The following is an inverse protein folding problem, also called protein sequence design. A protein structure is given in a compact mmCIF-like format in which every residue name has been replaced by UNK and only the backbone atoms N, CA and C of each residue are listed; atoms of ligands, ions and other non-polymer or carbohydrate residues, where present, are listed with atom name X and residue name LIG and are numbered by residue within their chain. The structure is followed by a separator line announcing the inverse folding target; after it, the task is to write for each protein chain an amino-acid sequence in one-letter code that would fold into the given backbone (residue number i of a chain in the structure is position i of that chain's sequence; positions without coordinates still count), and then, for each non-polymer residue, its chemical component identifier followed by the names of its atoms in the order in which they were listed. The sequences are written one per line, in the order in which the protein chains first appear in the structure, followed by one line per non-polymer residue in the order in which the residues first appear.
data_IF_909346202701
#
_entry.id   IF_909346202701
#
_cell.length_a   1.000
_cell.length_b   1.000
_cell.length_c   1.000
_cell.angle_alpha   90.00
_cell.angle_beta   90.00
_cell.angle_gamma   90.00
#
_symmetry.space_group_name_H-M   'P 1'
#
loop_
_entity.id
_entity.type
_entity.pdbx_description
1 polymer ?
#
# COMPACT_ATOMS: atom_id res chain seq x y z
N UNK A 1 -6.02 28.42 8.80
CA UNK A 1 -4.87 28.10 7.40
C UNK A 1 -3.57 28.26 8.67
N UNK A 2 -3.03 27.08 9.06
CA UNK A 2 -1.50 26.74 9.24
C UNK A 2 -0.65 26.98 8.09
N UNK A 3 0.28 27.80 8.29
CA UNK A 3 1.71 27.75 7.67
C UNK A 3 1.70 26.34 7.04
N UNK A 4 2.17 26.56 5.45
CA UNK A 4 2.43 25.14 5.03
C UNK A 4 3.85 25.41 5.14
N UNK A 5 4.52 24.03 6.46
CA UNK A 5 5.79 24.08 6.26
C UNK A 5 6.56 23.81 4.97
N UNK A 6 7.61 24.91 4.83
CA UNK A 6 8.72 25.19 3.91
C UNK A 6 8.99 23.88 3.15
N UNK A 7 8.34 24.11 1.48
CA UNK A 7 9.10 22.78 0.71
C UNK A 7 10.48 22.41 1.04
N UNK A 8 10.81 21.46 1.99
CA UNK A 8 12.08 20.97 1.58
C UNK A 8 12.36 20.72 0.49
N UNK A 9 12.90 21.13 -0.47
CA UNK A 9 13.31 20.57 -2.12
C UNK A 9 13.75 18.64 -1.71
N UNK A 10 12.94 18.03 -1.56
CA UNK A 10 13.26 16.98 -1.37
C UNK A 10 13.51 16.04 -2.91
N UNK A 11 14.85 15.91 -3.07
CA UNK A 11 15.11 14.88 -3.77
C UNK A 11 13.80 13.83 -4.47
N UNK A 12 13.87 13.64 -5.59
CA UNK A 12 13.09 12.52 -5.92
C UNK A 12 12.62 10.66 -5.51
N UNK A 13 14.15 10.73 -4.81
CA UNK A 13 14.09 9.78 -3.82
C UNK A 13 14.10 9.85 -2.31
N UNK A 14 12.90 11.04 -1.78
CA UNK A 14 13.18 11.58 -0.76
C UNK A 14 11.99 11.38 -0.45
N UNK A 15 11.11 9.76 0.44
CA UNK A 15 9.92 9.26 1.06
C UNK A 15 9.96 10.33 2.09
N UNK A 16 8.54 10.42 2.83
CA UNK A 16 8.77 11.26 3.85
C UNK A 16 8.25 10.54 4.77
N UNK A 17 9.65 9.47 5.23
CA UNK A 17 9.49 8.28 6.17
C UNK A 17 9.17 8.38 7.42
N UNK A 18 8.92 9.60 7.41
CA UNK A 18 8.84 10.31 9.00
C UNK A 18 7.49 9.76 9.75
N UNK A 19 6.41 10.15 8.60
CA UNK A 19 4.91 9.84 8.60
C UNK A 19 4.12 8.68 8.48
N UNK A 20 4.69 7.61 7.89
CA UNK A 20 4.79 6.66 7.20
C UNK A 20 4.12 5.99 8.19
N UNK A 21 3.76 6.38 9.53
CA UNK A 21 3.40 5.50 10.67
C UNK A 21 2.02 5.42 11.17
N UNK A 22 1.05 5.43 9.89
CA UNK A 22 -0.24 5.75 10.13
C UNK A 22 -0.80 4.60 10.75
N UNK A 23 -0.19 3.11 10.29
CA UNK A 23 -1.39 2.00 10.45
C UNK A 23 -1.12 1.34 11.97
N UNK A 24 -0.55 1.61 13.02
CA UNK A 24 -0.26 0.66 14.21
C UNK A 24 0.18 1.33 15.55
N UNK A 25 0.80 2.52 15.73
CA UNK A 25 0.95 2.92 16.62
C UNK A 25 0.27 3.88 18.07
N UNK A 26 -0.58 2.88 18.87
CA UNK A 26 -1.46 2.99 19.94
C UNK A 26 -2.72 3.86 19.16
N UNK A 27 -3.17 3.81 18.03
CA UNK A 27 -3.99 4.36 17.60
C UNK A 27 -5.31 3.33 17.75
N UNK A 28 -5.71 3.41 19.16
CA UNK A 28 -7.13 2.47 19.10
C UNK A 28 -8.48 2.76 18.36
N UNK A 29 -8.43 4.34 18.11
CA UNK A 29 -9.82 4.85 17.96
C UNK A 29 -10.01 5.88 16.96
N UNK A 30 -8.92 5.90 15.88
CA UNK A 30 -8.28 6.75 14.75
C UNK A 30 -9.56 6.58 13.77
N UNK A 31 -10.17 7.82 13.48
CA UNK A 31 -11.35 8.01 12.56
C UNK A 31 -10.97 7.37 11.34
N UNK A 32 -10.16 7.20 10.78
CA UNK A 32 -9.70 6.74 9.60
C UNK A 32 -8.97 4.78 10.08
N UNK A 33 -9.15 4.09 11.18
CA UNK A 33 -8.85 2.66 11.24
C UNK A 33 -9.45 1.89 11.03
N UNK A 34 -10.72 2.15 11.03
CA UNK A 34 -11.97 1.10 10.50
C UNK A 34 -11.86 1.35 8.86
N UNK A 35 -11.33 2.38 8.15
CA UNK A 35 -11.03 2.16 6.85
C UNK A 35 -9.82 1.40 6.19
N UNK A 36 -9.27 1.48 7.31
CA UNK A 36 -7.90 0.99 6.91
C UNK A 36 -7.85 -0.83 7.27
N UNK A 37 -9.07 -0.84 8.64
CA UNK A 37 -9.18 -2.32 8.56
C UNK A 37 -9.57 -2.69 8.16
N UNK A 38 -10.80 -2.38 7.49
CA UNK A 38 -11.91 -2.71 6.44
C UNK A 38 -11.08 -3.29 4.81
N UNK A 39 -10.14 -2.11 4.67
CA UNK A 39 -8.97 -2.61 3.39
C UNK A 39 -8.18 -3.68 3.44
N UNK A 40 -7.76 -3.68 4.84
CA UNK A 40 -6.55 -5.16 5.03
C UNK A 40 -7.64 -6.47 5.18
N UNK A 41 -8.87 -6.18 5.27
CA UNK A 41 -9.77 -7.45 5.70
C UNK A 41 -10.49 -7.88 4.08
N UNK A 42 -10.35 -6.97 3.57
CA UNK A 42 -11.07 -7.02 2.01
C UNK A 42 -10.04 -8.09 1.10
N UNK A 43 -8.30 -7.48 1.80
CA UNK A 43 -7.84 -8.32 0.79
C UNK A 43 -8.01 -9.39 0.60
N UNK A 44 -8.30 -9.94 1.82
CA UNK A 44 -8.36 -11.52 1.57
C UNK A 44 -9.26 -12.72 0.94
N UNK A 45 -10.16 -11.56 0.29
CA UNK A 45 -11.24 -11.96 -0.93
C UNK A 45 -10.22 -11.80 -2.31
N UNK A 46 -9.33 -11.79 -2.83
CA UNK A 46 -8.41 -11.97 -3.40
C UNK A 46 -7.17 -12.40 -3.53
N UNK A 47 -6.92 -13.48 -2.08
CA UNK A 47 -6.12 -13.85 -1.72
C UNK A 47 -6.35 -15.29 -1.61
N UNK A 48 -5.62 -16.68 -2.50
CA UNK A 48 -5.12 -17.80 -1.72
C UNK A 48 -4.75 -18.37 -1.21
N UNK A 49 -5.23 -19.25 -0.48
CA UNK A 49 -3.49 -20.14 0.23
C UNK A 49 -2.39 -20.41 -0.30
N UNK A 50 -2.44 -20.70 -1.84
CA UNK A 50 -1.62 -21.03 -2.62
C UNK A 50 -0.57 -19.93 -3.25
N UNK A 51 -1.37 -18.37 -2.99
CA UNK A 51 -0.87 -17.11 -3.60
C UNK A 51 0.16 -16.91 -2.94
N UNK A 52 1.41 -16.27 -3.40
CA UNK A 52 2.40 -15.32 -3.55
C UNK A 52 1.89 -13.62 -3.54
N UNK A 53 1.97 -13.40 -2.07
CA UNK A 53 1.88 -11.80 -2.00
C UNK A 53 3.08 -11.09 -1.88
N UNK A 54 3.11 -9.98 -2.84
CA UNK A 54 3.79 -9.00 -2.25
C UNK A 54 3.14 -7.37 -1.78
N UNK A 55 3.53 -6.98 -0.84
CA UNK A 55 2.96 -5.30 -0.35
C UNK A 55 4.46 -4.61 -0.31
N UNK A 56 3.69 -3.53 -1.13
CA UNK A 56 4.76 -2.17 -1.22
C UNK A 56 4.28 -1.46 -0.56
N UNK A 57 4.78 -1.09 0.73
CA UNK A 57 4.75 0.16 1.62
C UNK A 57 4.19 -0.83 2.80
N UNK A 58 4.71 -1.70 3.86
CA UNK A 58 3.75 -2.78 4.47
C UNK A 58 3.86 -2.41 5.55
N UNK A 59 4.78 -0.97 6.11
CA UNK A 59 4.77 -0.30 7.54
C UNK A 59 5.25 -1.54 8.61
N UNK A 60 5.73 -1.08 9.51
CA UNK A 60 6.41 -1.59 10.55
C UNK A 60 5.87 -2.37 11.36
N UNK A 61 4.12 -2.22 11.65
CA UNK A 61 3.25 -3.00 12.52
C UNK A 61 3.27 -4.45 11.13
N UNK A 62 2.94 -4.04 9.81
CA UNK A 62 2.79 -4.84 9.13
C UNK A 62 1.17 -5.49 9.14
N UNK A 63 -0.07 -4.57 8.83
CA UNK A 63 -1.24 -5.42 9.60
C UNK A 63 -1.76 -5.91 8.75
N UNK A 64 -1.44 -5.99 7.17
CA UNK A 64 -2.09 -7.20 6.27
C UNK A 64 -1.75 -8.43 6.85
N UNK A 65 0.09 -8.34 6.49
CA UNK A 65 0.73 -9.76 6.80
C UNK A 65 -0.06 -10.57 8.14
N UNK A 66 -0.32 -9.84 9.29
CA UNK A 66 -1.13 -10.44 10.63
C UNK A 66 -2.37 -11.14 9.83
N UNK A 67 -3.49 -10.43 8.84
CA UNK A 67 -4.67 -10.75 8.65
C UNK A 67 -4.66 -11.52 7.40
N UNK A 68 -3.32 -12.06 6.98
CA UNK A 68 -3.06 -12.67 5.21
C UNK A 68 -2.45 -14.25 6.08
N UNK A 69 -1.87 -14.17 7.21
CA UNK A 69 -1.09 -15.50 7.51
C UNK A 69 -1.16 -15.45 8.94
N UNK A 70 -1.94 -14.95 9.91
CA UNK A 70 -2.25 -15.23 11.15
C UNK A 70 -3.35 -15.58 11.46
N UNK A 71 -2.93 -16.93 12.52
CA UNK A 71 -4.33 -17.83 12.83
C UNK A 71 -3.95 -19.32 11.96
N UNK A 72 -5.54 -19.93 12.45
CA UNK A 72 -5.71 -21.04 11.42
C UNK A 72 -6.32 -21.34 9.98
N UNK A 73 -6.39 -20.18 9.62
CA UNK A 73 -7.06 -19.92 8.31
C UNK A 73 -6.21 -19.16 7.77
N UNK A 74 -4.23 -18.95 7.77
CA UNK A 74 -3.55 -18.35 6.73
C UNK A 74 -3.81 -18.36 5.14
N UNK A 75 -4.25 -17.07 4.70
CA UNK A 75 -4.88 -16.80 3.65
C UNK A 75 -3.56 -17.41 2.03
N UNK A 76 -2.07 -16.65 2.95
CA UNK A 76 -1.34 -16.70 1.47
C UNK A 76 -0.55 -17.81 1.82
N UNK A 77 0.30 -18.42 0.94
CA UNK A 77 0.93 -19.36 1.00
C UNK A 77 2.64 -18.44 1.06
N UNK A 78 2.87 -17.43 0.45
CA UNK A 78 3.40 -16.66 0.97
C UNK A 78 3.31 -15.08 0.96
N UNK A 79 4.38 -14.48 1.72
CA UNK A 79 4.13 -12.87 1.74
C UNK A 79 5.37 -12.27 2.34
N UNK A 80 5.64 -11.33 1.04
CA UNK A 80 6.99 -10.57 1.20
C UNK A 80 6.55 -8.74 1.19
N UNK A 81 6.99 -8.70 2.96
CA UNK A 81 6.56 -7.13 2.69
C UNK A 81 7.77 -6.19 2.37
N UNK A 82 7.65 -5.45 1.95
CA UNK A 82 8.63 -4.36 1.43
C UNK A 82 8.43 -2.96 2.27
N UNK A 83 9.22 -2.31 2.51
CA UNK A 83 9.06 -0.77 3.02
C UNK A 83 10.64 -0.22 3.45
N UNK A 84 10.63 1.14 3.19
CA UNK A 84 11.68 2.21 3.77
C UNK A 84 12.17 2.22 5.00
N UNK A 85 11.04 2.30 5.83
CA UNK A 85 11.18 1.78 6.95
C UNK A 85 12.53 0.54 7.48
N UNK A 86 12.83 0.53 8.70
CA UNK A 86 13.54 -0.50 8.95
C UNK A 86 12.56 -1.65 9.89
N UNK A 87 12.35 -2.68 8.98
CA UNK A 87 11.83 -3.52 9.68
C UNK A 87 12.52 -4.60 10.47
N UNK A 88 11.69 -5.68 10.82
CA UNK A 88 12.05 -6.62 11.96
C UNK A 88 11.94 -7.38 11.13
N UNK A 89 13.01 -8.64 10.52
CA UNK A 89 12.91 -9.82 10.04
C UNK A 89 11.49 -10.75 10.47
N UNK A 90 11.33 -11.68 9.75
CA UNK A 90 10.41 -12.78 10.37
C UNK A 90 11.17 -13.95 10.82
N UNK A 91 11.06 -14.88 11.73
CA UNK A 91 11.42 -16.17 11.43
C UNK A 91 10.74 -16.86 10.63
N UNK A 92 9.45 -16.81 10.61
CA UNK A 92 8.62 -17.32 9.80
C UNK A 92 9.08 -17.89 7.95
N UNK A 93 9.06 -18.81 7.44
CA UNK A 93 9.70 -19.39 6.47
C UNK A 93 8.53 -18.56 5.27
N UNK A 94 6.94 -18.37 5.49
CA UNK A 94 6.14 -18.06 4.64
C UNK A 94 6.09 -16.43 4.83
N UNK A 95 6.91 -15.95 5.43
CA UNK A 95 7.25 -14.56 5.66
C UNK A 95 8.53 -13.80 5.36
N UNK A 96 8.36 -12.76 4.68
CA UNK A 96 9.46 -12.02 4.43
C UNK A 96 9.22 -10.49 4.38
N UNK A 97 10.45 -9.84 4.91
CA UNK A 97 10.17 -8.46 5.83
C UNK A 97 11.32 -7.63 5.26
N UNK A 98 11.75 -7.17 4.64
CA UNK A 98 12.47 -5.91 3.65
C UNK A 98 12.57 -4.84 3.89
N UNK A 99 13.21 -4.55 4.96
CA UNK A 99 13.01 -2.94 5.52
C UNK A 99 14.06 -2.07 4.91
N UNK A 100 14.16 -0.84 4.95
CA UNK A 100 15.14 0.32 4.07
C UNK A 100 15.44 -0.49 2.97
N UNK A 101 14.07 -0.38 1.88
CA UNK A 101 13.99 -1.26 0.24
C UNK A 101 13.55 -0.17 -0.03
N UNK A 102 14.05 0.63 -0.66
CA UNK A 102 13.56 1.48 -1.73
C UNK A 102 12.94 0.50 -3.41
N UNK A 103 11.58 0.35 -2.94
CA UNK A 103 11.34 -0.66 -3.99
C UNK A 103 10.97 0.07 -5.59
N UNK A 104 10.94 1.13 -5.59
CA UNK A 104 11.56 1.56 -6.92
C UNK A 104 12.86 1.19 -7.99
N UNK A 105 13.54 1.43 -6.75
CA UNK A 105 15.29 1.26 -7.31
C UNK A 105 15.49 -0.24 -7.75
N UNK A 106 15.11 -1.26 -6.51
CA UNK A 106 15.19 -2.27 -6.32
C UNK A 106 14.47 -3.62 -6.90
N UNK A 107 13.43 -3.29 -7.17
CA UNK A 107 12.08 -4.16 -7.41
C UNK A 107 12.93 -5.11 -8.55
N UNK A 108 13.89 -5.20 -8.89
CA UNK A 108 14.40 -6.42 -10.08
C UNK A 108 15.21 -6.97 -8.86
N UNK A 109 15.76 -6.27 -8.00
CA UNK A 109 16.38 -7.64 -7.04
C UNK A 109 15.40 -8.98 -6.69
N UNK A 110 14.09 -8.59 -6.11
CA UNK A 110 13.17 -9.50 -6.14
C UNK A 110 12.79 -10.73 -7.08
N UNK A 111 12.75 -10.11 -8.35
CA UNK A 111 12.55 -10.90 -9.38
C UNK A 111 13.81 -11.70 -9.76
N UNK A 112 14.74 -11.24 -9.33
CA UNK A 112 16.09 -12.20 -9.62
C UNK A 112 15.32 -13.68 -8.41
N UNK A 113 14.66 -13.56 -6.99
CA UNK A 113 14.28 -14.48 -6.41
C UNK A 113 13.42 -15.10 -6.69
N UNK A 114 12.61 -14.27 -7.46
CA UNK A 114 11.14 -15.05 -7.75
C UNK A 114 10.87 -14.34 -9.39
N UNK A 115 11.52 -14.77 -10.43
CA UNK A 115 11.64 -14.53 -11.51
C UNK A 115 9.87 -14.46 -11.63
N UNK A 116 9.23 -15.15 -11.89
CA UNK A 116 7.78 -15.50 -11.89
C UNK A 116 6.83 -14.54 -11.69
N UNK A 117 7.07 -13.63 -10.34
CA UNK A 117 6.42 -12.65 -10.08
C UNK A 117 5.30 -13.17 -9.29
N UNK A 118 4.44 -12.10 -8.97
CA UNK A 118 3.43 -12.48 -7.57
C UNK A 118 1.83 -12.49 -8.28
N UNK A 119 1.15 -13.36 -7.49
CA UNK A 119 0.02 -13.64 -7.85
C UNK A 119 -0.72 -12.65 -7.25
N UNK A 120 -0.13 -11.75 -6.37
CA UNK A 120 -0.72 -10.68 -5.56
C UNK A 120 0.07 -9.57 -5.37
N UNK A 121 -0.08 -8.59 -5.63
CA UNK A 121 0.66 -7.11 -5.44
C UNK A 121 -0.37 -6.27 -4.64
N UNK A 122 0.21 -5.44 -3.72
CA UNK A 122 -0.62 -4.87 -2.59
C UNK A 122 0.23 -3.47 -2.41
N UNK A 123 -0.57 -2.67 -2.44
CA UNK A 123 0.02 -0.65 -2.53
C UNK A 123 -0.98 -0.24 -1.80
N UNK A 124 -1.19 -0.10 -0.27
CA UNK A 124 -2.25 0.91 0.60
C UNK A 124 -1.62 1.74 0.89
N UNK A 125 -1.88 2.94 0.91
CA UNK A 125 -2.09 4.42 1.33
C UNK A 125 -0.30 4.55 1.13
N UNK A 126 0.30 4.76 -0.58
CA UNK A 126 1.74 4.48 -0.37
C UNK A 126 1.75 5.80 -1.73
N UNK A 127 1.06 5.67 -2.72
CA UNK A 127 1.59 6.09 -3.54
C UNK A 127 1.15 7.72 -3.45
N UNK A 128 0.09 8.58 -2.88
CA UNK A 128 0.18 9.80 -2.09
C UNK A 128 1.02 10.37 -2.03
N UNK A 129 2.20 9.82 -1.28
CA UNK A 129 3.55 10.27 -0.62
C UNK A 129 4.52 10.66 -1.74
N UNK A 130 4.59 10.68 -2.53
CA UNK A 130 5.38 10.90 -3.56
C UNK A 130 4.55 11.79 -4.95
N UNK A 131 5.54 11.86 -5.70
CA UNK A 131 5.68 12.80 -6.79
C UNK A 131 4.61 12.03 -7.73
N UNK A 132 3.77 12.34 -8.56
CA UNK A 132 3.40 11.87 -9.65
C UNK A 132 4.24 10.63 -10.68
N UNK A 133 5.15 11.48 -11.13
CA UNK A 133 6.52 10.43 -11.77
C UNK A 133 6.87 9.15 -11.27
N UNK A 134 6.97 9.47 -10.03
CA UNK A 134 7.65 8.11 -9.00
C UNK A 134 6.50 7.59 -8.61
N UNK A 135 5.34 7.85 -8.41
CA UNK A 135 4.04 6.93 -8.54
C UNK A 135 3.88 6.20 -9.87
N UNK A 136 4.07 7.02 -10.88
CA UNK A 136 4.01 6.16 -12.41
C UNK A 136 5.30 5.16 -11.89
N UNK A 137 6.52 5.34 -11.67
CA UNK A 137 7.47 4.33 -11.78
C UNK A 137 7.16 2.98 -10.92
N UNK A 138 6.70 3.56 -9.78
CA UNK A 138 6.07 2.95 -9.14
C UNK A 138 5.15 1.29 -9.48
N UNK A 139 3.98 2.15 -10.08
CA UNK A 139 3.19 1.12 -10.96
C UNK A 139 3.71 0.44 -11.45
N UNK A 140 4.48 1.13 -12.73
CA UNK A 140 5.47 0.12 -13.77
C UNK A 140 6.42 -1.33 -12.97
N UNK A 141 6.76 -0.55 -11.47
CA UNK A 141 7.41 -1.79 -11.08
C UNK A 141 7.15 -2.51 -10.29
N UNK A 142 5.82 -2.26 -10.13
CA UNK A 142 4.28 -3.31 -9.41
C UNK A 142 4.13 -4.19 -10.49
N UNK A 143 4.23 -3.35 -11.69
CA UNK A 143 3.43 -4.59 -13.01
C UNK A 143 4.64 -5.37 -13.72
N UNK A 144 5.95 -5.26 -13.31
CA UNK A 144 6.38 -6.10 -13.38
C UNK A 144 6.86 -7.00 -12.19
N UNK A 145 6.50 -6.98 -11.43
CA UNK A 145 6.59 -7.71 -10.43
C UNK A 145 5.03 -8.84 -10.15
N UNK A 146 4.14 -8.23 -11.04
CA UNK A 146 2.84 -8.71 -10.78
C UNK A 146 3.14 -9.87 -12.27
N UNK A 147 2.55 -11.36 -11.99
CA UNK A 147 2.37 -12.21 -12.77
C UNK A 147 1.27 -12.48 -13.92
N UNK A 148 1.84 -12.51 -15.10
CA UNK A 148 0.46 -12.68 -16.01
C UNK A 148 -0.93 -13.04 -15.24
N UNK A 149 -2.09 -12.60 -15.44
CA UNK A 149 -3.26 -12.96 -14.75
C UNK A 149 -3.45 -12.64 -13.19
N UNK A 150 -1.98 -12.01 -12.47
CA UNK A 150 -2.28 -11.63 -10.80
C UNK A 150 -2.72 -10.53 -11.03
N UNK A 151 -3.22 -9.43 -10.06
CA UNK A 151 -3.87 -8.85 -9.59
C UNK A 151 -2.93 -8.02 -8.60
N UNK A 152 -3.48 -6.27 -8.65
CA UNK A 152 -2.82 -5.24 -8.08
C UNK A 152 -3.79 -4.93 -7.00
N UNK A 153 -3.66 -4.99 -5.58
CA UNK A 153 -4.92 -4.24 -4.95
C UNK A 153 -4.19 -2.46 -4.70
N UNK A 154 -4.81 -1.80 -5.09
CA UNK A 154 -4.48 -0.04 -4.74
C UNK A 154 -5.28 0.23 -4.01
N UNK A 155 -4.78 1.12 -2.90
CA UNK A 155 -6.04 2.62 -2.00
C UNK A 155 -5.16 3.47 -1.83
N UNK A 156 -5.28 4.68 -2.41
CA UNK A 156 -4.99 5.95 -1.90
C UNK A 156 -6.25 6.90 -1.63
N UNK A 157 -6.35 7.82 -0.86
CA UNK A 157 -7.14 8.76 -0.77
C UNK A 157 -7.49 9.11 -2.55
N UNK A 158 -8.75 9.93 -2.32
CA UNK A 158 -9.30 10.24 -3.62
C UNK A 158 -9.08 12.10 -3.07
N UNK A 159 -8.67 12.54 -4.27
CA UNK A 159 -8.50 14.10 -4.26
C UNK A 159 -9.84 14.74 -4.41
N UNK A 160 -10.72 15.17 -3.16
CA UNK A 160 -11.96 16.07 -3.79
C UNK A 160 -11.64 17.55 -3.48
N UNK A 161 -10.98 18.20 -3.90
CA UNK A 161 -10.85 19.56 -4.21
C UNK A 161 -9.48 20.04 -3.18
N UNK A 162 -9.44 19.30 -1.83
CA UNK A 162 -8.61 19.93 -0.63
C UNK A 162 -7.67 18.74 -0.54
N UNK A 163 -6.75 18.65 0.32
CA UNK A 163 -5.86 17.70 0.30
C UNK A 163 -6.13 17.51 1.99
N UNK A 164 -6.06 16.11 2.01
CA UNK A 164 -6.48 15.00 3.06
C UNK A 164 -5.67 15.52 4.20
N UNK A 165 -3.84 15.33 4.16
CA UNK A 165 -3.03 15.29 5.34
C UNK A 165 -1.76 15.85 4.59
N UNK A 166 -1.03 16.25 5.60
CA UNK A 166 0.19 17.27 5.36
C UNK A 166 0.92 16.64 4.43
N UNK A 167 1.22 15.79 4.70
CA UNK A 167 2.79 14.55 4.15
C UNK A 167 2.12 13.92 2.98
N UNK A 168 0.94 14.33 2.53
CA UNK A 168 0.26 13.95 1.57
C UNK A 168 1.07 14.59 0.44
N UNK A 169 2.02 14.41 -0.92
CA UNK A 169 2.41 15.04 -1.82
C UNK A 169 1.85 15.46 -2.79
N UNK A 170 1.01 14.05 -3.34
CA UNK A 170 -0.37 14.50 -4.30
C UNK A 170 -1.08 13.37 -4.01
N UNK A 171 -2.36 13.57 -4.12
CA UNK A 171 -4.03 12.60 -4.01
C UNK A 171 -4.20 12.88 -5.49
N UNK A 172 -4.75 11.97 -5.68
CA UNK A 172 -4.91 11.31 -7.20
C UNK A 172 -6.95 11.40 -6.94
N UNK A 173 -7.40 12.18 -8.42
CA UNK A 173 -8.50 12.02 -8.62
C UNK A 173 -8.87 10.82 -9.12
N UNK A 174 -10.06 10.73 -8.99
CA UNK A 174 -10.54 8.88 -9.61
C UNK A 174 -9.68 8.50 -10.91
N UNK A 175 -9.98 9.53 -12.34
CA UNK A 175 -9.58 9.56 -13.55
C UNK A 175 -8.12 9.75 -13.65
N UNK A 176 -7.08 10.52 -13.48
CA UNK A 176 -6.07 10.67 -12.80
C UNK A 176 -5.14 9.23 -12.72
N UNK A 177 -5.82 8.67 -11.68
CA UNK A 177 -5.52 7.08 -10.61
C UNK A 177 -5.65 6.14 -11.56
N UNK A 178 -6.52 5.93 -12.44
CA UNK A 178 -6.75 5.16 -13.44
C UNK A 178 -6.13 5.05 -14.61
N UNK A 179 -5.84 6.50 -15.11
CA UNK A 179 -5.14 6.64 -16.23
C UNK A 179 -3.70 6.05 -16.13
N UNK A 180 -2.97 6.29 -14.74
CA UNK A 180 -1.49 5.68 -14.29
C UNK A 180 -1.86 4.59 -13.86
N UNK A 181 -2.66 3.83 -13.82
CA UNK A 181 -2.83 2.50 -13.56
C UNK A 181 -2.57 2.04 -15.14
N UNK A 182 -3.49 2.43 -15.77
CA UNK A 182 -3.75 1.65 -17.13
C UNK A 182 -2.26 2.06 -18.31
N UNK A 183 -2.20 3.37 -18.07
CA UNK A 183 -0.05 3.41 -18.73
C UNK A 183 0.43 2.35 -17.78
N UNK A 184 0.49 2.06 -16.87
CA UNK A 184 1.63 0.76 -16.19
C UNK A 184 1.34 -0.55 -17.09
N UNK A 185 0.59 -0.62 -17.81
CA UNK A 185 -0.04 -1.92 -17.73
C UNK A 185 -0.99 -2.96 -17.65
N UNK A 186 -1.97 -2.49 -16.45
CA UNK A 186 -2.56 -3.12 -15.82
C UNK A 186 -4.39 -2.74 -16.59
N UNK A 187 -4.99 -3.32 -16.53
CA UNK A 187 -6.46 -3.33 -16.40
C UNK A 187 -7.26 -3.04 -15.45
N UNK A 188 -8.11 -2.43 -14.75
CA UNK A 188 -9.10 -1.74 -13.88
C UNK A 188 -10.06 -2.46 -13.98
N UNK A 189 -10.21 -3.58 -13.14
CA UNK A 189 -11.70 -4.12 -13.55
C UNK A 189 -12.80 -3.74 -12.59
N UNK A 190 -12.20 -3.55 -11.34
CA UNK A 190 -13.31 -2.84 -9.97
C UNK A 190 -12.71 -2.12 -9.45
N UNK A 191 -13.74 -1.35 -8.65
CA UNK A 191 -13.47 -0.05 -8.17
C UNK A 191 -14.13 0.18 -6.80
N UNK A 192 -13.41 0.44 -5.81
CA UNK A 192 -14.35 0.15 -4.18
C UNK A 192 -13.85 1.79 -3.80
N UNK A 193 -14.99 2.20 -3.12
CA UNK A 193 -14.50 3.35 -2.38
C UNK A 193 -15.31 2.57 -0.82
N UNK A 194 -14.34 3.28 0.21
CA UNK A 194 -14.42 3.17 1.67
C UNK A 194 -14.75 4.68 2.49
N UNK A 195 -16.08 4.79 2.88
CA UNK A 195 -16.55 6.15 2.87
C UNK A 195 -16.96 6.15 4.81
N UNK A 196 -15.85 6.12 5.85
CA UNK A 196 -16.42 6.13 7.13
C UNK A 196 -16.01 7.66 7.92
N UNK A 197 -16.95 7.90 8.02
CA UNK A 197 -16.83 9.38 8.85
C UNK A 197 -17.05 8.79 10.38
N UNK A 198 -16.47 8.99 11.28
CA UNK A 198 -17.26 8.79 12.47
C UNK A 198 -18.52 9.26 12.84
N UNK A 199 -19.03 10.96 12.30
CA UNK A 199 -20.05 11.37 12.36
C UNK A 199 -21.20 10.22 12.15
N UNK A 200 -20.95 9.24 11.60
CA UNK A 200 -21.70 8.66 11.19
C UNK A 200 -21.86 6.81 11.43
N UNK A 201 -21.22 6.96 12.78
CA UNK A 201 -21.06 5.91 13.51
C UNK A 201 -21.96 5.78 14.67
N UNK A 202 -22.44 7.35 15.14
CA UNK A 202 -22.66 7.63 16.30
C UNK A 202 -24.62 7.91 15.89
N UNK A 203 -24.75 7.81 14.57
CA UNK A 203 -26.32 7.77 14.12
C UNK A 203 -26.57 6.53 14.05
N UNK A 204 -26.11 5.31 14.61
CA UNK A 204 -27.19 4.21 14.24
C UNK A 204 -27.65 3.76 15.76
N UNK A 205 -28.36 4.30 15.91
CA UNK A 205 -29.65 3.59 17.61
C UNK A 205 -30.38 2.05 17.07
#
# INVERSE_FOLDING_TARGET
IMPISKEVKRDARDYDTTQQHEAGHGRTLHRDYSAHFFRWSFARRFVSIKDNVLEVGCGEDKPLSKILTGGAAAHAGHYTGVDLNKLKPSNSQRLQFLGEFNFVERYKELLKTRPEGWDVVVNYEVIEHMKVEHGANMLKAMFACTKPGGVLLLSTPVYDGKRHAANHIHEYTVPELQSAIEKAGYVVERRFGTFMDIKHIGKVD
#
